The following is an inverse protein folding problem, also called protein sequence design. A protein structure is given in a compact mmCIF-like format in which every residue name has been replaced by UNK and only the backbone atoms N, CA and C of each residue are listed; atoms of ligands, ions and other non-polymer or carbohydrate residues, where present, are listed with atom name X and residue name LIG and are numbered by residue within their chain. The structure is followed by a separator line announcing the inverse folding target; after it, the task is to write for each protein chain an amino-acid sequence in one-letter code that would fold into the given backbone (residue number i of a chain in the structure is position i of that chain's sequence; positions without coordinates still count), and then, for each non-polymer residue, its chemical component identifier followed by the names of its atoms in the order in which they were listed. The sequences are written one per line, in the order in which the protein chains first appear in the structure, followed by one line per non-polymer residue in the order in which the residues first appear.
data_IF_196371835484
#
_entry.id   IF_196371835484
#
_cell.length_a   1.000
_cell.length_b   1.000
_cell.length_c   1.000
_cell.angle_alpha   90.00
_cell.angle_beta   90.00
_cell.angle_gamma   90.00
#
_symmetry.space_group_name_H-M   'P 1'
#
loop_
_entity.id
_entity.type
_entity.pdbx_description
1 polymer ?
#
# COMPACT_ATOMS: atom_id res chain seq x y z
N UNK A 1 -3.94 -0.87 -13.31
CA UNK A 1 -5.41 -1.40 -13.00
C UNK A 1 -6.42 -1.78 -13.80
N UNK A 2 -7.03 -2.29 -13.90
CA UNK A 2 -8.44 -2.84 -14.88
C UNK A 2 -9.57 -2.24 -13.92
N UNK A 3 -10.10 -2.98 -13.38
CA UNK A 3 -11.55 -2.88 -12.75
C UNK A 3 -11.34 -2.71 -11.39
N UNK A 4 -12.55 -2.28 -11.23
CA UNK A 4 -13.29 -1.86 -9.70
C UNK A 4 -12.51 -0.93 -8.91
N UNK A 5 -11.83 -1.42 -7.51
CA UNK A 5 -11.09 -0.25 -7.16
C UNK A 5 -9.37 -0.06 -7.46
N UNK A 6 -9.50 -0.99 -8.48
CA UNK A 6 -7.95 -0.74 -8.45
C UNK A 6 -7.36 0.45 -9.21
N UNK A 7 -8.42 1.05 -9.86
CA UNK A 7 -7.68 2.20 -10.25
C UNK A 7 -7.25 3.36 -9.03
N UNK A 8 -8.55 3.69 -7.81
CA UNK A 8 -8.17 4.18 -6.90
C UNK A 8 -7.63 3.71 -5.93
N UNK A 9 -7.03 2.26 -5.95
CA UNK A 9 -5.87 1.76 -5.14
C UNK A 9 -4.20 1.66 -5.73
N UNK A 10 -4.38 2.27 -7.05
CA UNK A 10 -2.97 2.89 -7.52
C UNK A 10 -2.37 4.12 -7.42
N UNK A 11 -4.01 4.80 -7.50
CA UNK A 11 -3.85 6.48 -7.22
C UNK A 11 -3.15 6.43 -6.10
N UNK A 12 -3.37 5.74 -4.83
CA UNK A 12 -3.20 5.32 -3.34
C UNK A 12 -1.58 5.11 -3.28
N UNK A 13 -1.56 3.97 -4.21
CA UNK A 13 -0.28 3.04 -4.02
C UNK A 13 1.21 4.36 -4.68
N UNK A 14 0.51 4.70 -5.49
CA UNK A 14 1.17 5.84 -6.84
C UNK A 14 1.80 7.53 -5.73
N UNK A 15 0.42 7.98 -5.66
CA UNK A 15 0.55 9.33 -5.31
C UNK A 15 0.22 9.86 -3.96
N UNK A 16 -0.19 8.80 -3.36
CA UNK A 16 -0.28 9.26 -1.74
C UNK A 16 0.88 8.64 -0.84
N UNK A 17 0.41 7.30 -0.88
CA UNK A 17 1.74 6.33 0.15
C UNK A 17 2.87 6.31 -0.88
N UNK A 18 3.28 6.60 -2.04
CA UNK A 18 4.08 6.81 -3.64
C UNK A 18 5.12 5.72 -3.03
N UNK A 19 4.69 3.86 -2.83
CA UNK A 19 5.29 3.05 -2.58
C UNK A 19 5.42 1.95 -3.72
N UNK A 20 4.82 2.20 -4.99
CA UNK A 20 4.74 1.56 -6.18
C UNK A 20 4.69 3.05 -7.32
N UNK A 21 4.69 1.87 -8.88
CA UNK A 21 4.67 2.60 -9.87
C UNK A 21 3.37 2.30 -10.94
N UNK A 22 2.59 3.03 -11.39
CA UNK A 22 1.56 2.52 -12.60
C UNK A 22 2.85 2.49 -13.67
N UNK A 23 1.79 1.69 -14.33
CA UNK A 23 2.65 0.96 -15.77
C UNK A 23 0.98 0.98 -16.43
N UNK A 24 1.56 1.86 -17.55
CA UNK A 24 0.47 2.10 -18.27
C UNK A 24 -0.51 1.18 -19.34
N UNK A 25 -1.53 1.37 -19.17
CA UNK A 25 -2.80 0.23 -19.41
C UNK A 25 -2.34 -0.61 -21.23
N UNK A 26 -1.66 0.32 -21.91
CA UNK A 26 -1.03 -0.35 -22.98
C UNK A 26 0.29 -0.99 -23.16
N UNK A 27 0.39 -2.04 -22.43
CA UNK A 27 1.53 -2.55 -21.78
C UNK A 27 2.81 -3.00 -22.87
N UNK A 28 4.03 -2.45 -22.78
CA UNK A 28 5.11 -2.39 -24.15
C UNK A 28 6.12 -3.18 -22.97
N UNK A 29 7.31 -4.19 -23.38
CA UNK A 29 8.38 -4.63 -22.69
C UNK A 29 9.06 -3.96 -22.05
N UNK A 30 9.43 -3.21 -22.89
CA UNK A 30 10.83 -2.07 -22.94
C UNK A 30 10.62 -0.86 -21.68
N UNK A 31 9.41 -0.66 -21.68
CA UNK A 31 8.53 0.13 -20.18
C UNK A 31 8.60 -0.52 -19.56
N UNK A 32 8.31 -1.59 -19.15
CA UNK A 32 8.23 -2.85 -18.25
C UNK A 32 9.55 -2.96 -17.53
N UNK A 33 10.40 -3.38 -18.25
CA UNK A 33 12.05 -3.31 -17.99
C UNK A 33 12.94 -1.86 -17.21
N UNK A 34 12.09 -1.17 -17.92
CA UNK A 34 12.79 -0.23 -17.15
C UNK A 34 12.01 0.54 -16.07
N UNK A 35 10.61 0.36 -15.74
CA UNK A 35 10.40 0.62 -14.79
C UNK A 35 10.79 -0.92 -13.23
N UNK A 36 11.15 -1.66 -13.94
CA UNK A 36 11.62 -2.73 -13.18
C UNK A 36 13.08 -2.36 -12.79
N UNK A 37 13.62 -2.28 -13.46
CA UNK A 37 15.50 -1.74 -13.24
C UNK A 37 15.18 -0.26 -12.17
N UNK A 38 14.19 0.43 -12.27
CA UNK A 38 14.47 1.71 -11.87
C UNK A 38 13.65 1.64 -9.87
N UNK A 39 12.99 0.41 -10.24
CA UNK A 39 12.07 0.08 -8.73
C UNK A 39 13.56 -0.90 -8.17
N UNK A 40 14.01 -1.86 -8.79
CA UNK A 40 15.30 -2.40 -8.07
C UNK A 40 16.69 -1.51 -7.76
N UNK A 41 17.24 -0.90 -8.84
CA UNK A 41 18.27 -0.29 -8.22
C UNK A 41 18.50 0.95 -8.65
N UNK A 42 17.19 1.52 -8.94
CA UNK A 42 16.89 3.15 -9.05
C UNK A 42 16.65 3.77 -7.85
N UNK A 43 17.46 4.99 -7.53
CA UNK A 43 17.07 5.64 -6.24
C UNK A 43 15.76 6.00 -5.67
N UNK A 44 14.49 6.02 -6.79
CA UNK A 44 13.31 5.84 -6.85
C UNK A 44 12.68 4.69 -6.01
N UNK A 45 12.78 3.50 -6.00
CA UNK A 45 12.97 2.46 -5.91
C UNK A 45 13.24 2.42 -4.52
N UNK A 46 14.71 2.83 -4.18
CA UNK A 46 15.23 2.98 -2.25
C UNK A 46 14.36 4.05 -1.09
N UNK A 47 13.65 4.73 -1.97
CA UNK A 47 12.90 5.50 -1.36
C UNK A 47 11.63 4.95 -0.92
N UNK A 48 10.97 4.14 -2.31
CA UNK A 48 9.57 3.73 -1.57
C UNK A 48 9.45 2.57 -1.06
N UNK A 49 11.36 1.66 -0.75
CA UNK A 49 11.38 0.92 0.11
C UNK A 49 11.54 1.33 1.77
N UNK A 50 12.13 2.48 1.68
CA UNK A 50 11.74 3.49 3.04
C UNK A 50 10.50 4.10 3.31
N UNK A 51 9.33 3.94 2.40
CA UNK A 51 8.24 4.76 2.66
C UNK A 51 6.69 3.47 2.55
N UNK A 52 7.73 2.09 2.30
CA UNK A 52 6.64 1.05 2.68
C UNK A 52 7.23 0.53 3.94
N UNK A 53 8.17 0.78 4.86
CA UNK A 53 8.52 0.08 5.89
C UNK A 53 8.08 0.71 7.14
N UNK A 54 7.73 2.55 6.48
CA UNK A 54 7.24 3.22 7.33
C UNK A 54 5.70 2.85 7.27
N UNK A 55 5.32 2.48 6.46
CA UNK A 55 3.83 2.47 6.51
C UNK A 55 2.93 0.50 7.15
N UNK A 56 4.49 -0.18 7.11
CA UNK A 56 4.43 -1.14 7.38
C UNK A 56 4.49 -1.16 9.15
N UNK A 57 5.51 -0.45 9.71
CA UNK A 57 5.54 -0.35 11.24
C UNK A 57 4.24 0.16 11.31
N UNK A 58 3.90 1.24 10.92
CA UNK A 58 2.07 2.04 11.46
C UNK A 58 1.03 0.34 11.12
N UNK A 59 1.48 0.10 10.39
CA UNK A 59 -0.12 -1.36 10.44
C UNK A 59 0.14 -2.37 11.27
N UNK A 60 1.07 -2.60 11.61
CA UNK A 60 1.89 -3.24 12.85
C UNK A 60 1.52 -2.96 14.20
N UNK A 61 1.55 -1.37 14.29
CA UNK A 61 1.68 -0.74 15.54
C UNK A 61 0.04 -0.23 15.80
N UNK A 62 -0.75 -0.27 14.79
CA UNK A 62 -2.24 -0.20 15.09
C UNK A 62 -2.89 -1.51 14.89
N UNK A 63 -2.71 -2.37 14.98
CA UNK A 63 -3.26 -3.83 14.97
C UNK A 63 -2.40 -4.53 16.08
N UNK A 64 -1.66 -4.02 16.87
CA UNK A 64 -1.35 -4.33 18.51
C UNK A 64 -2.45 -4.46 19.30
N UNK A 65 -2.54 -4.80 20.75
CA UNK A 65 -3.74 -5.47 22.12
C UNK A 65 -4.07 -4.04 22.22
N UNK A 66 -2.95 -2.97 22.35
CA UNK A 66 -3.37 -1.56 22.62
C UNK A 66 -3.34 -0.03 21.08
N UNK A 67 -2.85 -0.93 19.83
CA UNK A 67 -3.60 -0.69 18.64
C UNK A 67 -4.75 0.16 18.75
N UNK A 68 -5.12 1.10 17.96
CA UNK A 68 -7.05 1.72 17.28
C UNK A 68 -7.89 0.67 16.54
N UNK A 69 -6.86 -0.22 15.39
CA UNK A 69 -7.62 -1.13 14.82
C UNK A 69 -7.71 -2.17 15.97
N UNK A 70 -7.39 -2.77 16.54
CA UNK A 70 -7.23 -3.83 17.00
C UNK A 70 -8.92 -3.33 18.40
N UNK A 71 -8.58 -1.97 18.98
CA UNK A 71 -9.56 -1.63 20.18
C UNK A 71 -10.73 -1.61 19.59
N UNK A 72 -11.18 -0.88 17.79
CA UNK A 72 -11.93 -0.73 17.01
C UNK A 72 -12.56 -1.85 16.82
N UNK A 73 -12.30 -3.18 16.21
CA UNK A 73 -12.85 -4.69 16.14
C UNK A 73 -13.40 -4.87 17.72
N UNK A 74 -12.32 -5.07 18.96
CA UNK A 74 -13.19 -5.48 20.22
C UNK A 74 -14.50 -4.38 20.82
N UNK A 75 -14.34 -3.31 20.13
CA UNK A 75 -15.28 -2.58 20.16
C UNK A 75 -16.60 -2.65 19.47
N UNK A 76 -16.37 -3.47 18.29
CA UNK A 76 -17.54 -3.75 17.42
C UNK A 76 -18.67 -4.96 18.22
N UNK A 77 -17.31 -6.53 18.62
CA UNK A 77 -17.67 -7.25 19.01
C UNK A 77 -18.61 -7.30 20.64
N UNK A 78 -18.07 -6.14 21.22
CA UNK A 78 -18.85 -5.94 22.22
C UNK A 78 -20.22 -5.28 22.14
N UNK A 79 -20.18 -4.05 21.25
CA UNK A 79 -21.57 -3.36 21.58
C UNK A 79 -22.30 -3.83 20.15
N UNK A 80 -22.02 -4.37 18.88
CA UNK A 80 -22.67 -4.91 17.98
C UNK A 80 -22.98 -6.12 17.67
N UNK A 81 -22.15 -7.09 18.04
CA UNK A 81 -22.25 -8.92 18.03
C UNK A 81 -22.70 -9.36 19.39
N UNK A 82 -22.60 -9.07 20.56
CA UNK A 82 -22.80 -9.53 21.88
C UNK A 82 -24.03 -8.62 22.45
N UNK A 83 -24.34 -7.39 22.10
CA UNK A 83 -25.42 -7.12 22.50
C UNK A 83 -26.77 -7.85 22.60
#
# INVERSE_FOLDING_TARGET
PFFADQPTNCRYICNKWEIGIEIHTNVKREEVEKLVNDLMAGEKGKKMRQKIVELKMKAEEATTPSGFSFMNLDKFIKEVLLN
#
